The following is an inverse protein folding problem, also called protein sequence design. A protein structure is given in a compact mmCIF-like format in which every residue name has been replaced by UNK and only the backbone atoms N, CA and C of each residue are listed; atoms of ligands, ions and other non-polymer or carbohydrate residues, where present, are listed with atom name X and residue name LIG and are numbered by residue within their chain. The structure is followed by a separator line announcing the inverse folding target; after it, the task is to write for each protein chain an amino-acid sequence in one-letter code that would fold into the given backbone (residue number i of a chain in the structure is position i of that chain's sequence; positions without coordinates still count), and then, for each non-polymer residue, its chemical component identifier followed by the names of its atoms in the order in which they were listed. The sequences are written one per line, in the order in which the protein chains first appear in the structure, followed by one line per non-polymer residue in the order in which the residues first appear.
data_IF_397351082509
#
_entry.id   IF_397351082509
#
_cell.length_a   1.000
_cell.length_b   1.000
_cell.length_c   1.000
_cell.angle_alpha   90.00
_cell.angle_beta   90.00
_cell.angle_gamma   90.00
#
_symmetry.space_group_name_H-M   'P 1'
#
loop_
_entity.id
_entity.type
_entity.pdbx_description
1 polymer ?
#
# COMPACT_ATOMS: atom_id res chain seq x y z
N UNK A 1 -20.26 -31.18 6.25
CA UNK A 1 -20.38 -30.70 7.74
C UNK A 1 -20.12 -29.44 7.49
N UNK A 2 -21.05 -28.65 7.90
CA UNK A 2 -21.19 -27.61 8.28
C UNK A 2 -20.86 -26.98 9.28
N UNK A 3 -19.37 -26.31 8.95
CA UNK A 3 -18.62 -26.01 10.64
C UNK A 3 -19.85 -25.03 10.84
N UNK A 4 -20.65 -25.09 12.46
CA UNK A 4 -21.46 -23.81 13.21
C UNK A 4 -20.43 -22.78 13.58
N UNK A 5 -19.98 -21.83 12.49
CA UNK A 5 -19.17 -20.33 13.13
C UNK A 5 -19.90 -20.03 13.53
N UNK A 6 -19.70 -18.89 14.66
CA UNK A 6 -20.36 -17.66 15.69
C UNK A 6 -19.46 -16.93 15.40
N UNK A 7 -18.26 -16.59 14.13
CA UNK A 7 -17.74 -15.74 13.85
C UNK A 7 -17.69 -15.55 12.07
N UNK A 8 -18.06 -13.72 11.55
CA UNK A 8 -17.48 -13.28 10.10
C UNK A 8 -16.88 -13.06 10.33
N UNK A 9 -15.73 -13.23 9.48
CA UNK A 9 -14.58 -12.35 8.58
C UNK A 9 -15.56 -11.10 7.97
N UNK A 10 -15.28 -9.95 8.21
CA UNK A 10 -15.96 -8.76 7.85
C UNK A 10 -14.84 -7.67 6.85
N UNK A 11 -14.04 -8.10 6.57
CA UNK A 11 -12.82 -7.39 6.07
C UNK A 11 -11.62 -6.92 6.37
N UNK A 12 -11.01 -6.47 5.18
CA UNK A 12 -9.87 -6.08 5.45
C UNK A 12 -9.70 -4.87 6.37
N UNK A 13 -8.90 -4.74 7.84
CA UNK A 13 -9.06 -3.32 8.37
C UNK A 13 -8.35 -2.45 7.30
N UNK A 14 -6.86 -3.62 7.31
CA UNK A 14 -5.64 -2.92 7.35
C UNK A 14 -4.67 -3.76 6.43
N UNK A 15 -4.02 -3.05 5.60
CA UNK A 15 -2.00 -3.78 5.42
C UNK A 15 -1.15 -3.42 6.34
N UNK A 16 -0.40 -4.09 6.75
CA UNK A 16 0.86 -4.37 7.21
C UNK A 16 2.20 -4.54 5.79
N UNK A 17 2.94 -3.11 6.09
CA UNK A 17 4.03 -3.32 4.81
C UNK A 17 5.39 -3.10 5.68
N UNK A 18 6.01 -4.03 6.13
CA UNK A 18 7.69 -3.80 6.89
C UNK A 18 8.23 -2.72 6.09
N UNK A 19 8.93 -1.80 6.68
CA UNK A 19 9.59 -0.90 6.11
C UNK A 19 11.18 -0.93 7.37
N UNK A 20 12.62 -0.64 6.64
CA UNK A 20 13.95 -0.69 7.54
C UNK A 20 13.42 0.59 8.91
N UNK A 21 14.43 0.64 9.78
CA UNK A 21 14.28 1.72 10.74
C UNK A 21 14.50 2.69 10.40
N UNK A 22 14.04 3.95 10.52
CA UNK A 22 14.41 5.16 9.95
C UNK A 22 13.95 5.90 8.54
N UNK A 23 12.92 4.76 8.15
CA UNK A 23 12.23 5.20 6.82
C UNK A 23 11.06 5.95 6.66
N UNK A 24 10.94 6.75 8.01
CA UNK A 24 9.12 7.10 8.00
C UNK A 24 9.33 8.43 7.25
N UNK A 25 10.21 9.08 6.72
CA UNK A 25 10.40 10.45 5.60
C UNK A 25 10.64 9.89 4.24
N UNK A 26 11.17 8.81 4.06
CA UNK A 26 10.78 7.82 2.94
C UNK A 26 9.37 7.75 2.82
N UNK A 27 8.60 7.04 3.79
CA UNK A 27 7.14 6.62 3.57
C UNK A 27 6.28 7.73 3.77
N UNK A 28 6.66 9.02 4.09
CA UNK A 28 6.03 10.30 4.11
C UNK A 28 5.95 10.74 2.26
N UNK A 29 7.41 10.77 2.01
CA UNK A 29 7.14 11.36 0.85
C UNK A 29 6.26 10.42 -0.83
N UNK A 30 6.74 9.17 -0.14
CA UNK A 30 6.00 7.90 -1.01
C UNK A 30 4.34 8.21 -0.98
N UNK A 31 3.50 7.91 0.43
CA UNK A 31 2.73 7.69 1.16
C UNK A 31 1.81 9.19 1.24
N UNK A 32 2.48 9.84 1.60
CA UNK A 32 1.70 11.30 2.04
C UNK A 32 1.46 11.83 0.43
N UNK A 33 3.02 12.52 -0.14
CA UNK A 33 3.47 13.27 -1.15
C UNK A 33 2.93 12.69 -2.13
N UNK A 34 3.31 11.97 -2.35
CA UNK A 34 3.20 11.13 -4.04
C UNK A 34 1.78 10.27 -4.21
N UNK A 35 1.33 9.53 -3.27
CA UNK A 35 0.08 8.89 -3.22
C UNK A 35 -1.13 9.78 -2.61
N UNK A 36 -1.02 11.32 -2.03
CA UNK A 36 -1.94 11.99 -1.23
C UNK A 36 -2.95 11.02 -0.31
N UNK A 37 -2.12 10.45 0.27
CA UNK A 37 -2.61 9.49 1.51
C UNK A 37 -2.81 10.58 3.13
N UNK A 38 -3.34 10.11 3.85
CA UNK A 38 -3.21 11.15 5.01
C UNK A 38 -2.32 10.38 6.25
N UNK A 39 -1.58 10.93 6.23
CA UNK A 39 -0.79 10.24 7.72
C UNK A 39 -1.81 10.01 8.93
N UNK A 40 -1.85 9.37 9.54
CA UNK A 40 -2.90 8.89 10.57
C UNK A 40 -2.02 8.75 11.82
N UNK A 41 -2.34 9.79 13.20
CA UNK A 41 -1.46 9.89 14.51
C UNK A 41 -1.67 8.38 15.34
N UNK A 42 -0.27 7.31 14.99
CA UNK A 42 -0.20 5.99 16.55
C UNK A 42 -0.97 6.45 17.33
N UNK A 43 -1.73 5.11 17.92
CA UNK A 43 -1.80 5.63 19.13
C UNK A 43 -0.73 5.61 20.15
N UNK A 44 -0.59 6.30 21.37
CA UNK A 44 0.97 6.76 22.15
C UNK A 44 0.98 4.94 22.38
N UNK A 45 1.20 3.67 22.82
CA UNK A 45 1.12 2.62 22.72
C UNK A 45 2.51 2.11 21.51
N UNK A 46 1.67 2.21 20.72
CA UNK A 46 3.03 1.93 19.31
C UNK A 46 3.62 2.51 18.91
N UNK A 47 4.16 4.28 19.55
CA UNK A 47 4.69 5.27 19.01
C UNK A 47 6.01 4.85 18.82
N UNK A 48 6.57 4.48 20.18
CA UNK A 48 7.86 3.77 20.46
C UNK A 48 8.63 2.53 19.16
N UNK A 49 7.64 1.78 18.41
CA UNK A 49 7.97 0.71 17.69
C UNK A 49 8.31 1.96 16.16
N UNK A 50 8.29 2.81 16.09
CA UNK A 50 8.98 3.31 14.83
C UNK A 50 7.43 3.14 13.74
N UNK A 51 8.16 3.75 12.18
CA UNK A 51 7.00 3.71 11.81
C UNK A 51 6.06 4.84 11.76
N UNK A 52 5.11 4.82 10.53
CA UNK A 52 4.35 5.82 9.81
C UNK A 52 2.56 4.84 9.45
N UNK A 53 1.53 5.49 9.66
CA UNK A 53 0.15 4.51 9.21
C UNK A 53 -0.18 6.10 8.53
N UNK A 54 -0.97 5.48 6.88
CA UNK A 54 -1.95 6.64 6.34
C UNK A 54 -2.87 5.67 5.81
N UNK A 55 -3.93 6.98 5.36
CA UNK A 55 -5.44 6.18 5.20
C UNK A 55 -5.57 7.22 3.61
N UNK A 56 -6.83 6.42 2.94
CA UNK A 56 -7.01 7.19 1.47
C UNK A 56 -8.74 6.26 1.70
N UNK A 57 -9.57 7.17 1.51
CA UNK A 57 -11.21 6.41 1.47
C UNK A 57 -10.93 5.54 2.41
N UNK A 58 -11.90 3.90 2.08
CA UNK A 58 -12.26 3.01 2.92
C UNK A 58 -10.24 2.11 3.21
N UNK A 59 -9.30 2.16 2.13
CA UNK A 59 -8.01 1.83 2.94
C UNK A 59 -6.94 2.14 3.99
N UNK A 60 -6.14 1.09 4.99
CA UNK A 60 -5.47 2.10 5.79
C UNK A 60 -4.62 1.01 5.53
N UNK A 61 -2.86 1.62 5.63
CA UNK A 61 -1.92 0.74 5.56
C UNK A 61 -0.68 1.63 6.47
N UNK A 62 -0.21 0.35 7.26
CA UNK A 62 0.94 0.47 8.11
C UNK A 62 2.38 0.24 8.22
N UNK A 63 2.59 1.32 7.91
CA UNK A 63 4.20 0.86 7.56
C UNK A 63 5.01 0.58 9.23
N UNK A 64 5.57 -0.78 8.95
CA UNK A 64 5.65 -1.25 10.22
C UNK A 64 7.29 -1.48 10.44
N UNK A 65 8.21 -1.12 11.63
CA UNK A 65 9.53 -1.07 11.13
C UNK A 65 9.98 -2.50 11.31
N UNK A 66 10.85 -2.98 10.93
CA UNK A 66 11.55 -4.78 11.01
C UNK A 66 12.99 -4.40 10.43
N UNK A 67 13.77 -5.13 11.78
CA UNK A 67 15.31 -4.72 11.80
C UNK A 67 16.19 -5.23 10.77
N UNK A 68 15.79 -6.19 9.87
CA UNK A 68 16.00 -6.98 9.41
C UNK A 68 15.46 -7.12 8.21
N UNK A 69 14.60 -5.90 7.72
CA UNK A 69 14.22 -5.52 6.18
C UNK A 69 14.71 -6.05 4.97
N UNK A 70 13.45 -7.10 4.49
CA UNK A 70 14.24 -7.10 3.12
C UNK A 70 12.73 -6.62 2.32
N UNK A 71 12.67 -6.03 0.87
CA UNK A 71 11.56 -5.48 0.84
C UNK A 71 10.77 -6.63 0.37
N UNK A 72 9.11 -6.43 -0.34
CA UNK A 72 8.55 -7.63 -0.86
C UNK A 72 8.14 -7.62 -2.31
N UNK A 73 9.17 -8.31 -2.91
CA UNK A 73 8.98 -8.34 -4.22
C UNK A 73 8.00 -8.47 -4.60
N UNK A 74 7.30 -9.85 -4.24
CA UNK A 74 6.08 -10.38 -5.38
C UNK A 74 4.75 -10.16 -4.10
N UNK A 75 4.67 -10.31 -2.61
CA UNK A 75 3.80 -9.94 -2.13
C UNK A 75 3.32 -8.38 -1.84
N UNK A 76 2.05 -8.36 -1.85
CA UNK A 76 1.64 -6.71 -2.36
C UNK A 76 0.32 -6.95 -2.25
N UNK A 77 0.03 -5.44 -1.75
CA UNK A 77 -1.68 -5.22 -1.81
C UNK A 77 -2.21 -4.85 -2.86
N UNK A 78 -3.11 -5.38 -3.73
CA UNK A 78 -3.97 -4.48 -4.43
C UNK A 78 -5.09 -3.43 -4.39
N UNK A 79 -4.54 -2.45 -4.76
CA UNK A 79 -4.79 -1.19 -4.41
C UNK A 79 -6.10 -0.49 -5.77
N UNK A 80 -7.53 -0.35 -5.02
CA UNK A 80 -8.37 0.40 -6.07
C UNK A 80 -7.93 1.97 -6.14
N UNK A 81 -8.04 2.15 -7.41
CA UNK A 81 -7.58 3.75 -7.77
C UNK A 81 -8.97 4.03 -8.37
N UNK A 82 -9.10 5.33 -8.54
CA UNK A 82 -10.18 6.12 -9.73
C UNK A 82 -9.05 6.65 -10.49
N UNK A 83 -8.93 7.10 -11.63
CA UNK A 83 -8.06 7.46 -12.72
C UNK A 83 -6.65 6.68 -12.42
N UNK A 84 -6.56 5.80 -13.51
CA UNK A 84 -5.00 4.62 -12.95
C UNK A 84 -3.90 5.43 -13.70
N UNK A 85 -4.85 6.20 -14.83
CA UNK A 85 -3.93 6.58 -15.85
C UNK A 85 -3.09 7.82 -15.06
N UNK A 86 -3.65 9.21 -14.78
CA UNK A 86 -3.09 9.67 -13.40
C UNK A 86 -1.93 9.88 -12.88
N UNK A 87 -2.54 8.21 -12.39
CA UNK A 87 -1.47 7.96 -11.31
C UNK A 87 -0.34 7.40 -11.72
N UNK A 88 -0.74 6.74 -12.72
CA UNK A 88 0.98 5.98 -13.18
C UNK A 88 1.53 7.50 -13.98
N UNK A 89 0.67 8.44 -14.46
CA UNK A 89 1.80 9.61 -15.03
C UNK A 89 2.37 10.11 -14.01
N UNK A 90 1.64 10.62 -12.45
CA UNK A 90 2.14 10.99 -11.68
C UNK A 90 3.55 10.56 -11.09
N UNK A 91 3.28 8.89 -10.64
CA UNK A 91 4.45 8.08 -10.42
C UNK A 91 5.75 8.03 -11.63
N UNK A 92 5.36 8.15 -12.85
CA UNK A 92 6.65 8.28 -13.44
C UNK A 92 7.52 9.36 -13.58
N UNK A 93 6.49 11.07 -13.83
CA UNK A 93 7.13 11.96 -13.19
C UNK A 93 7.78 12.15 -12.01
N UNK A 94 7.81 11.35 -11.12
CA UNK A 94 8.42 11.41 -10.11
C UNK A 94 9.51 10.22 -10.09
N UNK A 95 9.82 10.17 -11.58
CA UNK A 95 10.94 8.86 -11.60
C UNK A 95 10.70 7.22 -11.05
N UNK A 96 9.65 6.85 -10.76
CA UNK A 96 9.11 5.74 -10.25
C UNK A 96 9.12 4.87 -11.29
N UNK A 97 9.03 3.95 -11.67
CA UNK A 97 9.01 2.56 -12.70
C UNK A 97 7.50 2.37 -12.41
N UNK A 98 6.55 2.37 -13.64
CA UNK A 98 5.49 1.76 -13.76
C UNK A 98 5.40 0.67 -14.58
N UNK A 99 5.04 -0.44 -14.45
CA UNK A 99 4.71 -1.48 -15.21
C UNK A 99 3.55 -2.20 -15.06
N UNK A 100 2.82 -2.01 -16.52
CA UNK A 100 1.59 -2.11 -17.08
C UNK A 100 1.42 -3.64 -17.14
N UNK A 101 0.22 -4.77 -16.58
CA UNK A 101 0.06 -5.50 -17.31
C UNK A 101 -1.70 -5.95 -17.49
N UNK A 102 -1.82 -6.70 -18.42
CA UNK A 102 -3.09 -6.60 -18.76
C UNK A 102 -3.75 -8.07 -18.88
N UNK A 103 -3.15 -8.98 -17.96
CA UNK A 103 -3.71 -10.29 -17.71
C UNK A 103 -4.72 -10.48 -17.02
N UNK A 104 -5.01 -9.77 -16.44
CA UNK A 104 -6.28 -9.47 -15.47
C UNK A 104 -7.11 -9.61 -15.71
N UNK A 105 -8.38 -10.07 -16.07
CA UNK A 105 -10.05 -10.37 -16.84
C UNK A 105 -10.38 -9.06 -15.48
N UNK A 106 -11.32 -8.26 -16.29
CA UNK A 106 -12.11 -7.09 -15.51
C UNK A 106 -11.43 -6.26 -14.79
N UNK A 107 -10.28 -5.96 -15.16
CA UNK A 107 -9.85 -4.74 -14.39
C UNK A 107 -8.39 -4.04 -15.30
N UNK A 108 -7.74 -3.01 -15.20
CA UNK A 108 -7.00 -2.08 -15.57
C UNK A 108 -5.66 -2.19 -14.67
N UNK A 109 -4.54 -2.83 -14.72
CA UNK A 109 -3.79 -1.98 -13.49
C UNK A 109 -1.92 -2.27 -14.06
N UNK A 110 -1.14 -1.93 -13.20
CA UNK A 110 0.32 -2.18 -12.93
C UNK A 110 0.66 -2.23 -11.90
N UNK A 111 1.84 -2.43 -11.49
CA UNK A 111 2.52 -2.40 -10.32
C UNK A 111 3.96 -0.90 -10.89
N UNK A 112 3.80 -1.12 -9.14
CA UNK A 112 5.16 -0.38 -9.17
C UNK A 112 6.30 -0.42 -7.67
N UNK A 113 6.90 -0.23 -7.15
CA UNK A 113 7.31 -0.27 -5.99
C UNK A 113 7.64 1.27 -5.26
N UNK A 114 7.44 1.28 -3.86
CA UNK A 114 7.63 2.21 -3.47
C UNK A 114 8.65 2.97 -3.16
N UNK A 115 8.87 3.70 -2.16
CA UNK A 115 10.49 4.22 -2.04
C UNK A 115 11.66 3.25 -1.29
N UNK A 116 11.35 2.16 -1.12
CA UNK A 116 12.00 0.77 0.00
C UNK A 116 12.18 0.01 -0.78
N UNK A 117 12.15 -0.29 -2.35
CA UNK A 117 11.55 -1.13 -2.79
C UNK A 117 10.12 -2.63 -2.68
N UNK A 118 9.55 -1.96 -1.52
CA UNK A 118 8.09 -2.63 -1.49
C UNK A 118 7.20 -2.78 -2.64
N UNK A 119 6.48 -3.97 -3.50
CA UNK A 119 5.96 -4.01 -4.62
C UNK A 119 4.41 -3.55 -4.35
N UNK A 120 3.78 -3.20 -5.23
CA UNK A 120 2.33 -2.08 -4.99
C UNK A 120 1.76 -2.49 -6.74
N UNK A 121 0.54 -2.91 -6.09
CA UNK A 121 -0.46 -3.18 -7.24
C UNK A 121 -1.45 -2.11 -7.18
N UNK A 122 -1.84 -1.60 -8.35
CA UNK A 122 -2.92 -0.14 -8.32
C UNK A 122 -3.66 -0.80 -9.58
N UNK A 123 -5.40 -0.73 -9.18
CA UNK A 123 -6.18 -1.01 -10.27
C UNK A 123 -7.55 -0.62 -10.96
N UNK A 124 -7.99 -0.30 -11.25
CA UNK A 124 -9.57 0.19 -11.60
C UNK A 124 -10.49 -0.73 -12.85
N UNK A 125 -11.49 -0.99 -12.43
CA UNK A 125 -12.68 -1.79 -13.08
C UNK A 125 -12.24 -1.67 -14.74
N UNK A 126 -12.45 -2.05 -15.38
CA UNK A 126 -12.57 -2.72 -16.83
C UNK A 126 -14.11 -1.86 -17.12
N UNK A 127 -14.48 -0.97 -17.48
CA UNK A 127 -16.27 -0.91 -17.80
C UNK A 127 -16.44 -1.89 -18.56
#
# INVERSE_FOLDING_TARGET
MTRNVTFRIAGLHHVQISVPPGSEDACRRFWGDLLGMTEVRKPPALRAKGGCWFRSGGLEVHLGVEADFVPARKAHPGILVHDLDALADRLTAHGREVTRNEDFPGYRRFHTADLLGNRLEFMEPTR
#
